data_IF_393726095517
#
_entry.id   IF_393726095517
#
_cell.length_a   1.000
_cell.length_b   1.000
_cell.length_c   1.000
_cell.angle_alpha   90.00
_cell.angle_beta   90.00
_cell.angle_gamma   90.00
#
_symmetry.space_group_name_H-M   'P 1'
#
loop_
_entity.id
_entity.type
_entity.pdbx_description
1 polymer ?
#
# COMPACT_ATOMS: atom_id res chain seq x y z
N UNK A 1 -31.99 17.68 30.08
CA UNK A 1 -31.12 17.28 28.62
C UNK A 1 -29.62 17.38 29.03
N UNK A 2 -29.30 16.40 29.35
CA UNK A 2 -27.70 16.30 29.58
C UNK A 2 -26.73 16.63 28.28
N UNK A 3 -26.11 17.98 27.93
CA UNK A 3 -25.19 17.98 26.58
C UNK A 3 -24.26 16.88 26.93
N UNK A 4 -23.78 16.76 28.23
CA UNK A 4 -22.67 15.71 28.42
C UNK A 4 -22.61 14.30 27.37
N UNK A 5 -23.67 13.78 27.49
CA UNK A 5 -24.11 12.48 27.01
C UNK A 5 -23.59 12.79 25.26
N UNK A 6 -24.35 13.90 24.73
CA UNK A 6 -24.13 14.10 23.40
C UNK A 6 -22.76 14.25 23.00
N UNK A 7 -21.97 14.67 23.53
CA UNK A 7 -20.27 14.81 23.93
C UNK A 7 -19.67 13.51 23.29
N UNK A 8 -19.88 12.56 24.77
CA UNK A 8 -19.34 11.64 24.64
C UNK A 8 -19.46 10.92 22.75
N UNK A 9 -20.95 10.57 22.91
CA UNK A 9 -21.12 9.80 21.66
C UNK A 9 -20.72 10.57 20.43
N UNK A 10 -20.38 12.04 19.97
CA UNK A 10 -19.53 12.74 19.23
C UNK A 10 -18.08 11.96 19.53
N UNK A 11 -17.30 11.92 20.33
CA UNK A 11 -15.97 11.53 20.77
C UNK A 11 -16.08 10.13 20.09
N UNK A 12 -17.06 9.10 20.10
CA UNK A 12 -16.71 7.81 20.21
C UNK A 12 -17.05 7.76 18.37
N UNK A 13 -18.27 8.39 18.17
CA UNK A 13 -18.51 8.80 16.72
C UNK A 13 -17.20 8.93 15.97
N UNK A 14 -16.58 9.91 16.27
CA UNK A 14 -15.53 10.56 15.51
C UNK A 14 -14.39 9.21 15.81
N UNK A 15 -14.10 8.18 16.80
CA UNK A 15 -13.12 7.38 16.86
C UNK A 15 -13.42 6.10 16.05
N UNK A 16 -14.18 6.01 16.49
CA UNK A 16 -15.34 4.89 15.38
C UNK A 16 -15.38 5.15 13.66
N UNK A 17 -15.79 6.65 13.33
CA UNK A 17 -15.57 6.78 11.83
C UNK A 17 -13.66 6.95 11.67
N UNK A 18 -13.12 7.60 12.44
CA UNK A 18 -11.71 7.71 12.02
C UNK A 18 -11.21 5.88 12.06
N UNK A 19 -11.58 4.88 12.59
CA UNK A 19 -11.15 3.74 12.60
C UNK A 19 -11.54 2.98 11.49
N UNK A 20 -12.71 3.07 11.30
CA UNK A 20 -13.97 2.42 9.98
C UNK A 20 -13.27 3.02 8.65
N UNK A 21 -12.80 4.49 8.72
CA UNK A 21 -12.67 5.05 7.68
C UNK A 21 -11.00 4.50 7.01
N UNK A 22 -10.49 4.58 8.23
CA UNK A 22 -8.86 4.05 7.89
C UNK A 22 -9.03 2.75 7.25
N UNK A 23 -9.44 1.88 7.75
CA UNK A 23 -9.86 0.29 7.40
C UNK A 23 -10.41 0.32 6.23
N UNK A 24 -11.41 0.59 5.83
CA UNK A 24 -12.15 1.07 4.53
C UNK A 24 -10.84 1.23 3.05
N UNK A 25 -10.22 2.55 3.71
CA UNK A 25 -9.94 3.13 2.46
C UNK A 25 -8.26 2.65 2.49
N UNK A 26 -7.85 2.00 3.20
CA UNK A 26 -6.57 0.84 3.28
C UNK A 26 -6.90 -0.14 1.94
N UNK A 27 -7.92 -0.82 2.01
CA UNK A 27 -8.58 -2.14 1.62
C UNK A 27 -9.14 -1.85 0.12
N UNK A 28 -9.66 -0.35 -0.13
CA UNK A 28 -9.47 0.34 -1.82
C UNK A 28 -8.17 0.78 -1.86
N UNK A 29 -7.31 1.07 -1.24
CA UNK A 29 -6.05 1.73 -1.65
C UNK A 29 -5.62 0.42 -2.45
N UNK A 30 -5.28 -1.02 -1.19
CA UNK A 30 -4.86 -2.48 -1.62
C UNK A 30 -5.18 -2.58 -3.26
N UNK A 31 -6.95 -2.02 -3.52
CA UNK A 31 -7.38 -3.16 -4.37
C UNK A 31 -6.90 -2.20 -6.08
N UNK A 32 -7.24 -0.91 -5.79
CA UNK A 32 -7.13 -0.11 -6.90
C UNK A 32 -5.37 -0.42 -7.25
N UNK A 33 -4.12 -0.75 -6.15
CA UNK A 33 -3.07 -0.90 -6.88
C UNK A 33 -2.84 -2.51 -7.45
N UNK A 34 -3.57 -3.56 -7.15
CA UNK A 34 -3.56 -4.77 -8.05
C UNK A 34 -4.49 -4.45 -9.03
N UNK A 35 -5.20 -3.62 -9.11
CA UNK A 35 -5.99 -3.64 -10.52
C UNK A 35 -5.04 -2.84 -11.88
N UNK A 36 -4.30 -1.69 -11.38
CA UNK A 36 -3.59 -1.56 -11.88
C UNK A 36 -1.98 -1.12 -11.50
N UNK A 37 -1.34 -2.51 -11.63
CA UNK A 37 0.16 -2.79 -11.38
C UNK A 37 1.33 -1.40 -11.31
N UNK A 38 1.80 -1.00 -10.58
CA UNK A 38 2.45 0.07 -10.61
C UNK A 38 3.63 -0.01 -11.30
N UNK A 39 3.44 -0.88 -11.55
CA UNK A 39 5.53 -1.27 -12.15
C UNK A 39 4.97 -1.74 -14.08
N UNK A 40 5.26 -1.08 -14.78
CA UNK A 40 5.35 -1.34 -16.51
C UNK A 40 6.70 -1.07 -17.15
N UNK A 41 6.56 -1.90 -18.09
CA UNK A 41 8.05 -1.66 -18.75
C UNK A 41 8.56 -0.24 -19.18
N UNK A 42 7.75 0.56 -19.76
CA UNK A 42 8.24 1.78 -20.00
C UNK A 42 8.86 3.10 -18.75
N UNK A 43 7.84 2.08 -18.03
CA UNK A 43 8.23 3.58 -16.23
C UNK A 43 9.37 2.20 -15.87
N UNK A 44 9.90 1.60 -16.08
CA UNK A 44 11.31 0.28 -15.38
C UNK A 44 12.16 1.38 -16.46
N UNK A 45 11.89 1.47 -17.70
CA UNK A 45 12.79 1.91 -18.77
C UNK A 45 13.29 3.71 -18.20
N UNK A 46 12.28 4.29 -18.34
CA UNK A 46 12.45 5.59 -17.33
C UNK A 46 13.24 6.02 -16.32
N UNK A 47 12.83 5.00 -15.58
CA UNK A 47 13.49 4.88 -14.29
C UNK A 47 15.35 4.41 -14.54
N UNK A 48 15.31 3.16 -15.32
CA UNK A 48 17.07 3.21 -15.79
C UNK A 48 17.40 4.54 -16.41
N UNK A 49 16.65 4.80 -16.99
CA UNK A 49 17.44 5.99 -17.73
C UNK A 49 17.27 7.22 -17.39
N UNK A 50 17.27 7.62 -15.86
CA UNK A 50 17.03 8.45 -15.23
C UNK A 50 18.29 8.04 -14.47
N UNK A 51 18.54 6.74 -14.39
CA UNK A 51 20.06 6.32 -13.46
C UNK A 51 20.99 6.23 -14.32
N UNK A 52 20.91 7.10 -15.32
CA UNK A 52 22.05 6.63 -16.54
C UNK A 52 22.42 5.04 -16.80
N UNK A 53 21.40 4.44 -16.59
CA UNK A 53 21.60 2.82 -17.00
C UNK A 53 21.01 2.82 -18.34
N UNK A 54 21.69 2.49 -19.65
CA UNK A 54 21.59 1.91 -20.49
C UNK A 54 20.19 0.63 -20.75
N UNK A 55 18.95 1.26 -21.18
CA UNK A 55 17.59 0.11 -20.93
C UNK A 55 17.76 -0.87 -21.77
N UNK A 56 18.36 -2.07 -21.63
CA UNK A 56 18.54 -4.01 -22.37
C UNK A 56 17.31 -4.25 -22.01
N UNK A 57 16.57 -4.42 -23.23
CA UNK A 57 15.25 -5.16 -22.91
C UNK A 57 15.26 -6.39 -22.01
N UNK A 58 16.44 -7.05 -21.98
CA UNK A 58 16.45 -8.04 -20.99
C UNK A 58 16.67 -7.74 -20.20
N UNK A 59 16.97 -6.78 -19.74
CA UNK A 59 17.48 -6.32 -18.28
C UNK A 59 16.08 -5.74 -17.82
N UNK A 60 15.40 -5.56 -18.54
CA UNK A 60 14.12 -4.40 -17.89
C UNK A 60 13.03 -5.71 -17.45
N UNK A 61 13.37 -6.67 -18.73
CA UNK A 61 12.16 -8.30 -18.41
C UNK A 61 12.77 -8.77 -17.04
N UNK A 62 13.75 -8.95 -16.86
CA UNK A 62 14.63 -9.43 -15.58
C UNK A 62 14.21 -8.56 -14.55
N UNK A 63 14.44 -7.44 -14.52
CA UNK A 63 13.74 -6.40 -13.40
C UNK A 63 12.42 -6.06 -12.99
N UNK A 64 11.78 -6.28 -14.10
CA UNK A 64 10.17 -6.41 -13.39
C UNK A 64 9.80 -7.91 -13.45
N UNK A 65 9.99 -8.79 -13.71
CA UNK A 65 10.02 -10.22 -12.78
C UNK A 65 10.45 -10.21 -11.79
N UNK A 66 11.97 -9.63 -10.97
CA UNK A 66 11.91 -9.09 -9.68
C UNK A 66 11.38 -8.41 -8.93
N UNK A 67 10.64 -7.51 -9.77
CA UNK A 67 9.83 -6.36 -9.14
C UNK A 67 8.18 -6.99 -8.73
N UNK A 68 7.79 -7.49 -9.76
CA UNK A 68 6.75 -8.35 -9.63
C UNK A 68 5.90 -9.64 -8.47
N UNK A 69 7.74 -10.52 -8.41
CA UNK A 69 8.05 -11.06 -6.74
C UNK A 69 7.78 -10.58 -5.62
N UNK A 70 8.70 -9.01 -5.63
CA UNK A 70 8.57 -8.44 -4.19
C UNK A 70 7.43 -7.60 -4.13
N UNK A 71 6.65 -7.04 -5.01
CA UNK A 71 5.21 -6.41 -4.64
C UNK A 71 4.10 -7.05 -4.41
N UNK A 72 4.08 -8.41 -4.51
CA UNK A 72 3.58 -9.74 -4.40
C UNK A 72 3.06 -10.12 -2.71
N UNK A 73 3.94 -9.94 -2.18
CA UNK A 73 4.28 -9.82 -0.81
C UNK A 73 4.14 -8.51 0.22
N UNK A 74 2.63 -7.97 0.10
CA UNK A 74 2.24 -7.27 0.82
C UNK A 74 1.59 -7.80 2.41
N UNK A 75 1.95 -9.12 2.84
CA UNK A 75 1.45 -9.29 4.61
C UNK A 75 1.88 -10.17 5.60
N UNK A 76 3.09 -10.82 5.01
CA UNK A 76 3.38 -11.85 5.72
C UNK A 76 4.54 -10.78 7.26
N UNK A 77 4.97 -9.47 7.43
CA UNK A 77 5.75 -8.93 7.91
C UNK A 77 5.00 -8.49 9.14
N UNK A 78 4.04 -7.92 9.10
CA UNK A 78 3.06 -7.20 10.60
C UNK A 78 3.04 -8.21 11.42
N UNK A 79 2.89 -9.61 11.26
CA UNK A 79 2.50 -10.75 11.94
C UNK A 79 4.19 -11.57 12.90
N UNK A 80 5.20 -11.43 12.22
CA UNK A 80 6.24 -11.94 12.75
C UNK A 80 6.78 -11.55 14.09
N UNK A 81 6.22 -9.94 14.31
CA UNK A 81 7.57 -8.89 14.99
C UNK A 81 6.27 -9.05 16.72
N UNK A 82 5.32 -9.61 16.86
CA UNK A 82 4.10 -9.76 17.54
C UNK A 82 4.31 -10.64 18.67
N UNK A 83 5.41 -11.78 18.25
CA UNK A 83 5.19 -13.35 18.69
C UNK A 83 6.59 -13.89 19.19
N UNK A 84 7.39 -12.83 19.46
CA UNK A 84 8.50 -12.40 19.81
C UNK A 84 8.83 -11.51 21.02
N UNK A 85 7.84 -11.93 22.19
CA UNK A 85 7.86 -11.61 23.63
C UNK A 85 7.26 -12.39 24.50
#
# INVERSE_FOLDING_TARGET
>A
MDTWIWILIVVVALLGGVALGFFISRRYMMKYLEENPPINEDMLRIMMMQMGQKPSQKKINQMMTQMNKASTKPEKKAKVRGEKK
#
